data_IF_305775305145
#
_entry.id   IF_305775305145
#
_cell.length_a   1.000
_cell.length_b   1.000
_cell.length_c   1.000
_cell.angle_alpha   90.00
_cell.angle_beta   90.00
_cell.angle_gamma   90.00
#
_symmetry.space_group_name_H-M   'P 1'
#
loop_
_entity.id
_entity.type
_entity.pdbx_description
1 polymer ?
#
# COMPACT_ATOMS: atom_id res chain seq x y z
N UNK A 1 -2.28 11.31 -18.88
CA UNK A 1 -2.38 12.81 -19.16
C UNK A 1 -1.50 13.54 -17.96
N UNK A 2 -0.25 14.27 -17.95
CA UNK A 2 0.18 15.02 -17.08
C UNK A 2 -1.37 15.83 -16.16
N UNK A 3 -1.31 16.00 -15.37
CA UNK A 3 -2.09 17.20 -14.74
C UNK A 3 -1.35 18.30 -13.90
N UNK A 4 -0.04 17.91 -13.71
CA UNK A 4 0.66 19.07 -12.81
C UNK A 4 0.36 20.47 -13.10
N UNK A 5 0.48 20.67 -13.93
CA UNK A 5 0.22 22.06 -14.02
C UNK A 5 -1.35 22.83 -14.62
N UNK A 6 -1.95 22.02 -14.21
CA UNK A 6 -3.46 22.48 -13.87
C UNK A 6 -3.80 22.45 -12.60
N UNK A 7 -2.87 21.81 -11.53
CA UNK A 7 -3.21 21.56 -10.39
C UNK A 7 -2.35 22.45 -9.93
N UNK A 8 -1.00 23.40 -10.22
CA UNK A 8 0.02 23.67 -9.81
C UNK A 8 -0.13 24.78 -8.49
N UNK A 9 -1.37 25.70 -9.05
CA UNK A 9 -1.48 27.14 -8.86
C UNK A 9 -3.03 26.60 -7.67
N UNK A 10 -3.36 25.47 -7.54
CA UNK A 10 -4.19 24.64 -6.52
C UNK A 10 -4.13 24.20 -5.73
N UNK A 11 -2.68 23.67 -5.77
CA UNK A 11 -2.62 22.64 -4.53
C UNK A 11 -2.40 23.18 -3.65
N UNK A 12 -2.98 23.08 -2.35
CA UNK A 12 -2.77 23.39 -0.67
C UNK A 12 -2.40 22.58 -0.29
N UNK A 13 -2.44 21.06 -0.23
CA UNK A 13 -1.36 19.80 0.40
C UNK A 13 -1.65 18.81 -0.60
N UNK A 14 -0.94 17.86 -0.35
CA UNK A 14 -0.21 16.75 -0.87
C UNK A 14 0.48 15.89 0.55
N UNK A 15 -0.30 15.03 0.48
CA UNK A 15 0.19 14.06 1.54
C UNK A 15 -0.16 12.58 1.43
N UNK A 16 1.09 12.04 1.57
CA UNK A 16 1.41 10.58 1.48
C UNK A 16 2.04 9.73 2.87
N UNK A 17 1.51 8.82 3.28
CA UNK A 17 1.37 8.91 4.56
C UNK A 17 1.68 7.10 3.95
N UNK A 18 3.24 6.48 4.39
CA UNK A 18 3.64 5.08 4.65
C UNK A 18 3.39 4.50 5.68
N UNK A 19 2.69 3.58 5.20
CA UNK A 19 2.15 2.81 6.82
C UNK A 19 3.26 1.28 7.14
N UNK A 20 4.10 1.16 8.04
CA UNK A 20 4.87 0.00 8.31
C UNK A 20 3.94 -1.28 7.98
N UNK A 21 4.01 -2.19 7.43
CA UNK A 21 3.63 -3.24 7.26
C UNK A 21 2.80 -3.87 6.43
N UNK A 22 1.84 -4.27 6.09
CA UNK A 22 0.41 -4.62 5.14
C UNK A 22 -0.74 -3.89 5.65
N UNK A 23 -0.70 -2.50 6.18
CA UNK A 23 -2.06 -1.59 5.98
C UNK A 23 -1.27 -0.46 4.64
N UNK A 24 -2.22 0.01 4.48
CA UNK A 24 -2.65 0.50 3.07
C UNK A 24 -1.72 2.01 3.51
N UNK A 25 -0.79 2.14 2.48
CA UNK A 25 -0.56 4.01 2.73
C UNK A 25 -1.91 4.46 1.80
N UNK A 26 -1.37 6.08 2.21
CA UNK A 26 -2.91 6.86 2.06
C UNK A 26 -1.87 7.54 0.98
N UNK A 27 -2.78 8.56 0.11
CA UNK A 27 -2.66 9.81 -0.44
C UNK A 27 -3.50 10.27 -0.33
N UNK A 28 -3.42 11.51 0.34
CA UNK A 28 -4.19 12.82 0.41
C UNK A 28 -4.16 13.84 -0.61
N UNK A 29 -4.43 14.13 -1.64
CA UNK A 29 -4.68 15.93 -2.43
C UNK A 29 -5.64 16.47 -1.89
N UNK A 30 -5.16 17.45 -1.67
CA UNK A 30 -6.32 18.97 -1.42
C UNK A 30 -6.00 20.09 -1.86
N UNK A 31 -7.09 20.18 -2.75
CA UNK A 31 -7.13 21.42 -4.05
C UNK A 31 -8.01 22.78 -3.63
N UNK A 32 -7.42 23.69 -4.06
CA UNK A 32 -8.59 25.18 -4.16
C UNK A 32 -9.35 24.83 -4.91
N UNK A 33 -10.78 24.98 -4.81
CA UNK A 33 -11.70 24.78 -5.77
C UNK A 33 -13.14 25.67 -5.61
N UNK A 34 -11.98 27.06 -5.13
CA UNK A 34 -13.06 28.51 -5.03
C UNK A 34 -14.02 28.43 -6.33
N UNK A 35 -13.81 28.11 -7.51
CA UNK A 35 -14.52 28.64 -8.78
C UNK A 35 -15.21 27.93 -9.50
N UNK A 36 -15.38 26.28 -8.51
CA UNK A 36 -16.17 25.03 -9.27
C UNK A 36 -15.26 24.56 -10.61
N UNK A 37 -14.25 24.87 -10.96
CA UNK A 37 -13.52 24.49 -12.35
C UNK A 37 -12.62 23.28 -12.36
N UNK A 38 -12.69 22.87 -11.18
CA UNK A 38 -11.69 21.50 -11.39
C UNK A 38 -12.35 20.12 -11.24
N UNK A 39 -12.25 19.73 -12.36
CA UNK A 39 -12.61 18.51 -13.14
C UNK A 39 -12.52 17.22 -11.73
N UNK A 40 -13.47 17.07 -11.52
CA UNK A 40 -13.46 15.55 -10.56
C UNK A 40 -12.86 14.29 -11.14
N UNK A 41 -11.76 13.77 -10.66
CA UNK A 41 -11.68 12.04 -10.89
C UNK A 41 -12.60 11.86 -10.67
N UNK A 42 -12.39 10.37 -12.05
CA UNK A 42 -13.43 8.94 -11.41
C UNK A 42 -12.98 8.49 -10.13
N UNK A 43 -14.16 8.25 -9.18
CA UNK A 43 -14.25 6.58 -8.31
C UNK A 43 -13.01 5.72 -9.14
N UNK A 44 -11.71 5.39 -9.04
CA UNK A 44 -11.12 3.79 -9.32
C UNK A 44 -10.34 4.85 -10.10
N UNK A 45 -10.28 5.87 -10.72
CA UNK A 45 -8.80 6.66 -11.66
C UNK A 45 -7.36 6.43 -10.57
N UNK A 46 -6.60 6.39 -11.94
CA UNK A 46 -5.13 5.85 -10.84
C UNK A 46 -4.39 7.52 -11.09
N UNK A 47 -4.05 7.66 -10.18
CA UNK A 47 -2.96 8.48 -10.11
C UNK A 47 -1.34 8.03 -9.63
N UNK A 48 -0.59 8.84 -10.43
CA UNK A 48 0.98 8.67 -10.74
C UNK A 48 1.42 10.11 -9.64
N UNK A 49 2.13 9.51 -8.76
CA UNK A 49 2.58 10.42 -7.86
C UNK A 49 4.29 10.81 -8.08
N UNK A 50 4.74 11.96 -8.32
CA UNK A 50 6.35 11.80 -8.30
C UNK A 50 6.66 13.34 -7.39
N UNK A 51 7.10 13.35 -6.60
CA UNK A 51 8.22 14.66 -6.37
C UNK A 51 9.70 14.46 -6.06
N UNK A 52 10.30 16.12 -6.17
CA UNK A 52 11.36 16.48 -6.30
C UNK A 52 11.27 17.73 -5.59
N UNK A 53 12.52 17.81 -5.39
CA UNK A 53 13.11 19.12 -5.49
C UNK A 53 13.06 20.18 -6.70
N UNK A 54 13.13 21.42 -6.69
CA UNK A 54 13.03 22.00 -7.84
C UNK A 54 15.04 22.45 -7.94
N UNK A 55 15.13 22.02 -9.30
CA UNK A 55 16.25 21.64 -10.05
C UNK A 55 17.22 20.19 -9.69
N UNK A 56 16.39 19.39 -9.68
CA UNK A 56 16.64 18.13 -9.06
C UNK A 56 15.50 17.12 -9.75
N UNK A 57 15.69 16.26 -10.20
CA UNK A 57 14.77 14.90 -10.82
C UNK A 57 13.85 14.98 -10.11
N UNK A 58 12.53 14.51 -11.23
CA UNK A 58 11.05 13.56 -9.67
C UNK A 58 11.59 12.30 -9.61
N UNK A 59 11.27 12.06 -7.87
CA UNK A 59 11.19 10.40 -7.85
C UNK A 59 9.54 10.02 -7.88
N UNK A 60 9.24 9.38 -8.51
CA UNK A 60 8.30 8.62 -8.25
C UNK A 60 7.66 8.00 -6.69
N UNK A 61 7.02 8.35 -6.20
CA UNK A 61 6.54 7.97 -5.11
C UNK A 61 5.04 7.25 -5.02
N UNK A 62 4.58 6.77 -6.03
CA UNK A 62 3.70 5.62 -5.96
C UNK A 62 2.87 5.71 -6.78
N UNK A 63 1.84 4.74 -6.85
CA UNK A 63 0.45 4.87 -7.84
C UNK A 63 -0.61 4.66 -6.77
N UNK A 64 -1.97 5.56 -7.39
CA UNK A 64 -3.15 5.03 -5.77
C UNK A 64 -4.13 5.47 -6.89
N UNK A 65 -5.12 4.61 -6.52
CA UNK A 65 -6.32 4.56 -6.43
C UNK A 65 -7.46 5.27 -6.08
N UNK A 66 -7.48 6.58 -6.64
CA UNK A 66 -9.32 7.34 -5.93
C UNK A 66 -10.24 6.40 -5.64
N UNK A 67 -10.43 6.51 -4.64
CA UNK A 67 -11.17 5.86 -3.25
C UNK A 67 -12.30 6.55 -3.02
N UNK A 68 -11.87 8.14 -2.50
CA UNK A 68 -13.40 9.06 -2.11
C UNK A 68 -12.94 10.25 -2.43
N UNK A 69 -13.74 10.91 -2.31
CA UNK A 69 -14.07 12.17 -3.04
C UNK A 69 -14.78 13.33 -2.28
N UNK A 70 -14.15 14.04 -1.50
CA UNK A 70 -14.99 14.61 -0.32
C UNK A 70 -15.24 16.82 -1.10
N UNK A 71 -15.31 17.23 -0.63
CA UNK A 71 -15.67 18.48 -0.42
C UNK A 71 -16.50 19.13 0.64
N UNK A 72 -15.60 20.55 1.11
CA UNK A 72 -15.90 21.14 2.29
C UNK A 72 -16.03 22.34 1.93
N UNK A 73 -15.95 23.25 2.32
CA UNK A 73 -15.99 24.80 2.05
C UNK A 73 -17.67 25.78 2.88
N UNK A 74 -17.68 27.00 3.19
CA UNK A 74 -16.23 28.11 2.66
C UNK A 74 -15.04 27.97 3.64
N UNK A 75 -13.64 28.30 2.87
CA UNK A 75 -13.78 28.15 1.69
C UNK A 75 -13.98 26.93 0.89
N UNK A 76 -14.52 26.97 -0.51
CA UNK A 76 -14.45 25.62 -1.33
C UNK A 76 -13.53 25.06 -1.26
N UNK A 77 -12.68 23.72 -1.14
CA UNK A 77 -12.03 23.03 -0.73
C UNK A 77 -12.52 21.44 -2.01
N UNK A 78 -11.69 20.70 -2.53
CA UNK A 78 -11.69 19.33 -3.29
C UNK A 78 -10.70 18.71 -2.26
N UNK A 79 -10.69 17.61 -1.66
CA UNK A 79 -10.13 16.35 -0.95
C UNK A 79 -10.28 15.19 -2.04
N UNK A 80 -9.31 15.01 -2.33
CA UNK A 80 -9.03 13.12 -2.75
C UNK A 80 -8.27 12.22 -2.14
N UNK A 81 -8.71 11.22 -1.76
CA UNK A 81 -7.99 10.55 -1.51
C UNK A 81 -7.68 9.23 -1.71
N UNK A 82 -6.66 8.17 -2.29
CA UNK A 82 -6.04 7.39 -2.67
C UNK A 82 -5.55 6.49 -1.98
N UNK A 83 -5.84 5.08 -2.29
CA UNK A 83 -5.60 3.52 -1.85
C UNK A 83 -4.37 3.23 -3.04
N UNK A 84 -3.20 2.60 -2.32
CA UNK A 84 -2.00 2.16 -3.50
C UNK A 84 -2.73 1.10 -4.68
N UNK A 85 -2.37 1.12 -5.42
CA UNK A 85 -3.36 0.83 -6.87
C UNK A 85 -2.64 -0.84 -6.74
N UNK A 86 -1.64 -1.09 -6.25
CA UNK A 86 -1.81 -2.40 -6.15
C UNK A 86 -2.62 -3.19 -4.81
N UNK A 87 -2.66 -2.65 -4.06
CA UNK A 87 -3.32 -3.69 -2.72
C UNK A 87 -5.16 -3.52 -3.30
N UNK A 88 -5.60 -3.64 -4.55
CA UNK A 88 -7.08 -3.69 -4.72
C UNK A 88 -7.40 -4.90 -5.10
N UNK A 89 -8.65 -5.10 -4.64
CA UNK A 89 -9.63 -6.09 -4.94
C UNK A 89 -9.09 -7.56 -4.50
N UNK A 90 -8.80 -8.66 -4.88
CA UNK A 90 -8.47 -9.43 -4.58
C UNK A 90 -7.73 -10.19 -2.97
N UNK A 91 -7.27 -9.40 -2.86
CA UNK A 91 -6.65 -9.42 -1.45
C UNK A 91 -7.45 -8.79 -0.38
N UNK A 92 -8.15 -8.68 -0.71
CA UNK A 92 -9.36 -8.18 0.48
C UNK A 92 -10.56 -8.90 0.51
N UNK A 93 -10.64 -10.01 -0.23
CA UNK A 93 -11.32 -10.90 -0.46
C UNK A 93 -11.36 -11.81 0.64
N UNK A 94 -12.20 -12.38 1.64
CA UNK A 94 -12.11 -13.40 2.37
C UNK A 94 -11.96 -14.87 1.76
N UNK A 95 -11.20 -15.68 1.79
CA UNK A 95 -10.73 -16.94 1.55
C UNK A 95 -10.98 -18.29 2.77
N UNK A 96 -10.59 -19.07 2.28
CA UNK A 96 -11.12 -20.79 2.86
C UNK A 96 -9.81 -21.42 2.54
N UNK A 97 -8.19 -21.26 3.07
CA UNK A 97 -7.45 -22.79 3.27
C UNK A 97 -6.73 -23.35 4.05
N UNK A 98 -6.15 -24.08 4.16
CA UNK A 98 -5.91 -24.74 5.06
C UNK A 98 -4.11 -25.29 4.82
N UNK A 99 -3.19 -25.04 5.11
CA UNK A 99 -1.62 -25.84 5.23
C UNK A 99 -1.18 -26.51 6.19
N UNK A 100 -0.86 -27.50 6.09
CA UNK A 100 -0.08 -28.01 7.21
C UNK A 100 1.30 -29.09 6.32
N UNK A 101 2.66 -28.72 7.69
CA UNK A 101 3.60 -29.25 7.75
C UNK A 101 4.48 -28.76 5.93
N UNK A 102 4.36 -27.20 6.15
CA UNK A 102 4.93 -26.33 5.07
C UNK A 102 5.73 -25.38 5.13
N UNK A 103 7.05 -25.33 4.65
CA UNK A 103 7.85 -23.84 4.92
C UNK A 103 7.08 -22.93 5.07
N UNK A 104 7.16 -21.64 5.91
CA UNK A 104 6.50 -19.82 6.11
C UNK A 104 6.79 -19.83 4.91
N UNK A 105 8.02 -20.13 4.32
CA UNK A 105 8.21 -19.53 2.33
C UNK A 105 7.12 -19.91 1.48
N UNK A 106 6.37 -21.32 1.47
CA UNK A 106 6.11 -22.03 0.59
C UNK A 106 4.64 -21.21 0.94
N UNK A 107 4.17 -20.71 2.18
CA UNK A 107 2.95 -20.06 2.50
C UNK A 107 2.60 -18.77 1.68
N UNK A 108 3.84 -18.09 2.12
CA UNK A 108 3.98 -16.67 1.54
C UNK A 108 4.09 -16.65 -0.01
N UNK A 109 4.60 -17.69 -0.73
CA UNK A 109 4.84 -17.67 -2.16
C UNK A 109 3.47 -17.68 -2.81
N UNK A 110 2.53 -19.04 -1.94
CA UNK A 110 1.14 -19.49 -2.79
C UNK A 110 0.54 -18.05 -2.20
N UNK A 111 0.70 -17.30 -1.23
CA UNK A 111 -0.37 -15.99 -1.08
C UNK A 111 0.44 -14.94 -2.15
N UNK A 112 1.35 -15.06 -2.35
CA UNK A 112 1.67 -13.68 -3.28
C UNK A 112 1.54 -14.08 -4.94
N UNK A 113 1.80 -15.51 -5.13
CA UNK A 113 1.35 -15.86 -6.73
C UNK A 113 -0.20 -15.75 -7.05
N UNK A 114 -1.35 -15.78 -6.52
CA UNK A 114 -2.68 -15.55 -6.49
C UNK A 114 -3.37 -14.65 -6.70
N UNK A 115 -2.26 -13.24 -5.77
CA UNK A 115 -2.07 -11.91 -5.89
C UNK A 115 -1.72 -11.48 -6.93
N UNK A 116 -0.95 -11.75 -7.53
CA UNK A 116 0.18 -11.32 -8.81
C UNK A 116 1.09 -10.84 -8.21
N UNK A 117 1.98 -11.25 -6.81
CA UNK A 117 2.86 -10.34 -6.18
C UNK A 117 4.11 -11.49 -6.30
N UNK A 118 5.27 -11.05 -6.18
CA UNK A 118 6.64 -11.55 -6.49
C UNK A 118 6.55 -11.76 -4.77
N UNK A 119 7.39 -12.77 -4.05
CA UNK A 119 7.19 -13.08 -3.18
C UNK A 119 9.26 -12.71 -2.23
N UNK A 120 9.02 -12.37 -1.41
CA UNK A 120 10.75 -12.13 -0.98
C UNK A 120 10.45 -12.74 0.54
N UNK A 121 10.79 -13.88 1.13
CA UNK A 121 10.66 -14.51 2.52
C UNK A 121 11.92 -15.23 2.94
N UNK A 122 13.04 -14.46 4.22
CA UNK A 122 13.92 -15.36 4.67
C UNK A 122 14.05 -16.15 5.55
N UNK A 123 12.36 -16.51 6.26
CA UNK A 123 12.14 -17.57 7.21
C UNK A 123 12.28 -18.65 6.58
N UNK A 124 12.98 -20.10 7.18
CA UNK A 124 13.22 -21.28 7.22
C UNK A 124 11.74 -22.32 7.12
N UNK A 125 11.47 -21.53 8.65
CA UNK A 125 10.62 -22.42 10.09
C UNK A 125 9.52 -22.84 9.29
N UNK A 126 9.19 -23.95 9.57
CA UNK A 126 7.88 -25.17 9.23
C UNK A 126 7.09 -24.68 10.09
N UNK A 127 5.86 -24.65 9.49
CA UNK A 127 4.42 -24.35 10.30
C UNK A 127 3.80 -25.44 9.88
N UNK A 128 3.32 -25.94 11.12
CA UNK A 128 2.95 -27.14 11.66
C UNK A 128 1.39 -27.00 11.26
N UNK A 129 0.70 -25.76 11.37
CA UNK A 129 -0.83 -25.79 11.01
C UNK A 129 -0.99 -24.27 10.65
N UNK A 130 -1.52 -23.88 9.57
CA UNK A 130 -2.03 -22.77 9.21
C UNK A 130 -3.42 -22.55 8.25
N UNK A 131 -4.11 -22.07 9.21
CA UNK A 131 -5.48 -21.95 8.28
C UNK A 131 -6.05 -20.54 8.37
N UNK A 132 -6.36 -20.44 7.24
CA UNK A 132 -7.12 -19.18 6.81
C UNK A 132 -8.75 -19.29 6.27
N UNK A 133 -9.56 -18.99 8.02
CA UNK A 133 -10.81 -18.64 7.82
C UNK A 133 -11.44 -17.32 7.70
N UNK A 134 -12.58 -17.53 6.22
CA UNK A 134 -13.15 -16.06 6.38
C UNK A 134 -12.26 -14.70 6.18
N UNK A 135 -10.90 -14.84 6.40
CA UNK A 135 -10.29 -13.67 6.22
C UNK A 135 -9.86 -13.69 4.73
N UNK A 136 -9.16 -11.70 4.63
CA UNK A 136 -8.58 -12.05 3.84
C UNK A 136 -7.20 -12.19 3.63
N UNK A 137 -6.27 -12.00 2.58
CA UNK A 137 -4.84 -12.67 2.22
C UNK A 137 -4.10 -11.99 3.21
N UNK A 138 -4.17 -10.54 2.82
CA UNK A 138 -3.82 -9.11 3.54
C UNK A 138 -3.99 -9.49 5.27
N UNK A 139 -4.89 -9.77 5.81
CA UNK A 139 -5.06 -9.96 7.41
C UNK A 139 -4.51 -11.52 7.58
N UNK A 140 -4.84 -12.40 6.43
CA UNK A 140 -4.10 -13.84 7.22
C UNK A 140 -2.66 -13.78 7.73
N UNK A 141 -1.64 -13.02 6.19
CA UNK A 141 -0.68 -12.59 6.18
C UNK A 141 0.11 -11.74 7.36
N UNK A 142 -0.94 -10.80 8.05
CA UNK A 142 -0.41 -9.97 9.34
C UNK A 142 -0.54 -10.93 9.92
N UNK A 143 -1.70 -11.72 10.63
CA UNK A 143 -1.69 -12.61 11.48
C UNK A 143 -0.21 -13.51 11.44
N UNK A 144 -0.14 -13.69 10.28
CA UNK A 144 0.91 -15.36 10.31
C UNK A 144 1.72 -14.39 10.61
N UNK A 145 2.54 -13.39 9.95
CA UNK A 145 3.25 -12.90 10.06
C UNK A 145 3.94 -12.16 12.11
N UNK A 146 3.17 -12.07 12.55
CA UNK A 146 2.80 -11.42 14.26
C UNK A 146 3.43 -12.54 15.00
N UNK A 147 2.87 -14.39 14.26
CA UNK A 147 2.86 -15.51 15.23
C UNK A 147 4.30 -15.87 15.04
N UNK A 148 4.92 -15.37 13.70
CA UNK A 148 6.48 -16.12 13.71
C UNK A 148 7.54 -15.05 13.76
N UNK A 149 7.31 -14.01 14.14
CA UNK A 149 8.03 -12.87 15.01
C UNK A 149 8.71 -12.44 13.60
N UNK A 150 7.64 -11.99 12.63
CA UNK A 150 8.15 -11.45 11.24
C UNK A 150 7.75 -10.20 10.85
N UNK A 151 7.77 -8.98 9.99
CA UNK A 151 7.27 -8.17 9.45
C UNK A 151 7.04 -8.60 8.19
N UNK A 152 5.52 -8.21 7.90
CA UNK A 152 5.23 -8.64 6.26
C UNK A 152 4.93 -7.27 5.46
N UNK A 153 5.83 -6.75 4.41
CA UNK A 153 5.47 -5.53 3.74
C UNK A 153 5.09 -5.73 2.42
N UNK A 154 4.55 -5.10 1.59
CA UNK A 154 3.82 -5.22 0.21
C UNK A 154 4.30 -3.78 -0.24
N UNK A 155 4.94 -3.76 -1.06
CA UNK A 155 5.60 -2.32 -2.01
C UNK A 155 6.00 -3.00 -3.54
N UNK A 156 5.23 -2.37 -4.77
CA UNK A 156 4.97 -2.45 -5.98
C UNK A 156 5.24 -3.57 -6.92
N UNK A 157 4.12 -4.69 -6.08
CA UNK A 157 3.72 -6.15 -6.13
C UNK A 157 4.57 -6.80 -5.53
N UNK A 158 5.53 -6.31 -4.36
CA UNK A 158 6.88 -7.53 -3.96
C UNK A 158 6.19 -7.71 -2.52
N UNK A 159 5.87 -8.95 -2.13
CA UNK A 159 5.43 -8.97 -0.67
C UNK A 159 6.99 -9.65 0.12
N UNK A 160 7.24 -8.82 0.58
CA UNK A 160 8.71 -9.64 1.29
C UNK A 160 8.39 -9.59 2.63
N UNK A 161 8.95 -10.74 3.76
CA UNK A 161 8.19 -11.06 4.60
C UNK A 161 9.48 -11.30 5.45
N UNK A 162 10.17 -10.79 6.26
CA UNK A 162 11.59 -11.21 6.88
C UNK A 162 11.28 -11.21 8.37
N UNK A 163 11.94 -11.67 9.58
CA UNK A 163 11.73 -11.63 10.71
C UNK A 163 12.46 -10.37 10.86
N UNK A 164 11.76 -9.84 12.19
CA UNK A 164 11.37 -8.85 13.17
C UNK A 164 13.15 -8.59 13.76
N UNK A 165 13.95 -7.81 12.93
CA UNK A 165 15.50 -7.50 13.33
C UNK A 165 14.66 -6.42 14.72
N UNK A 166 15.73 -7.63 16.05
CA UNK A 166 15.49 -6.76 17.25
C UNK A 166 16.61 -5.69 17.87
N UNK A 167 15.52 -4.85 17.10
CA UNK A 167 16.60 -3.38 17.27
C UNK A 167 17.69 -2.97 16.03
N UNK A 168 18.16 -3.75 15.57
CA UNK A 168 19.50 -3.69 14.91
C UNK A 168 19.42 -3.23 13.34
N UNK A 169 20.07 -2.33 12.99
CA UNK A 169 20.05 -1.85 11.23
C UNK A 169 20.37 -2.80 10.72
N UNK A 170 20.62 -2.92 9.13
CA UNK A 170 20.77 -3.93 8.15
C UNK A 170 22.07 -3.60 8.13
N UNK A 171 23.18 -2.66 8.72
CA UNK A 171 24.56 -2.60 9.25
C UNK A 171 24.53 -3.25 10.31
N UNK A 172 24.35 -3.95 11.29
CA UNK A 172 24.82 -4.07 12.81
C UNK A 172 24.90 -2.88 13.78
N UNK A 173 24.63 -1.57 13.37
CA UNK A 173 25.19 -0.86 14.31
C UNK A 173 23.63 -1.19 15.02
N UNK A 174 23.94 -0.82 16.79
CA UNK A 174 22.41 -0.29 17.53
C UNK A 174 22.63 0.54 17.98
#
# INVERSE_FOLDING_TARGET
>A
QDITDLLKDRLISLQLTDRAGLQSDECEIRLDDRDDRIAFPRKGAQLRISLGWEGQGLSFMGAYTVDEIEFSGPPRTLVIRGKPADMAGLAKSPRQHAWENVPLSQIIREVAARNRWQAVCSITTTVPRADQVGESDLNFLTRLARQYNATATLKDRKLVVLPRADGKTASGKS
#
